data_IF_881546447553
#
_entry.id   IF_881546447553
#
_cell.length_a   1.000
_cell.length_b   1.000
_cell.length_c   1.000
_cell.angle_alpha   90.00
_cell.angle_beta   90.00
_cell.angle_gamma   90.00
#
_symmetry.space_group_name_H-M   'P 1'
#
loop_
_entity.id
_entity.type
_entity.pdbx_description
1 polymer ?
#
# COMPACT_ATOMS: atom_id res chain seq x y z
N UNK A 1 18.11 29.14 -7.17
CA UNK A 1 18.35 28.07 -6.84
C UNK A 1 18.67 27.09 -6.14
N UNK A 2 18.34 27.02 -4.43
CA UNK A 2 18.32 26.97 -3.08
C UNK A 2 18.41 25.47 -3.05
N UNK A 3 17.84 24.85 -3.28
CA UNK A 3 17.72 23.62 -3.26
C UNK A 3 18.77 22.93 -3.96
N UNK A 4 18.93 23.21 -5.38
CA UNK A 4 20.48 22.75 -6.20
C UNK A 4 21.93 23.48 -5.50
N UNK A 5 21.60 24.20 -4.54
CA UNK A 5 22.94 24.19 -3.82
C UNK A 5 22.75 23.18 -2.87
N UNK A 6 21.58 23.70 -2.34
CA UNK A 6 21.69 22.59 -0.74
C UNK A 6 21.96 21.09 -1.79
N UNK A 7 21.21 20.26 -2.35
CA UNK A 7 21.71 19.39 -2.81
C UNK A 7 22.85 19.25 -3.49
N UNK A 8 23.67 19.94 -4.19
CA UNK A 8 25.22 19.96 -4.64
C UNK A 8 25.90 19.52 -3.38
N UNK A 9 25.60 20.51 -2.13
CA UNK A 9 26.52 20.52 -1.08
C UNK A 9 26.03 19.91 -0.22
N UNK A 10 25.30 18.63 -0.33
CA UNK A 10 24.94 17.23 0.81
C UNK A 10 24.75 18.33 2.08
N UNK A 11 24.09 19.85 2.41
CA UNK A 11 23.50 20.11 3.37
C UNK A 11 22.52 18.88 4.11
N UNK A 12 23.53 19.20 5.61
CA UNK A 12 21.82 18.45 6.47
C UNK A 12 20.44 18.47 6.34
N UNK A 13 19.75 17.92 6.79
CA UNK A 13 18.09 17.67 6.52
C UNK A 13 17.39 18.36 7.49
N UNK A 14 18.49 18.66 9.24
CA UNK A 14 18.16 19.07 9.96
C UNK A 14 17.78 21.31 9.75
N UNK A 15 19.21 21.62 8.84
CA UNK A 15 19.25 23.06 8.17
C UNK A 15 18.08 23.08 7.22
N UNK A 16 17.32 22.31 6.27
CA UNK A 16 16.83 22.52 5.47
C UNK A 16 15.26 22.38 5.56
N UNK A 17 14.92 21.00 6.44
CA UNK A 17 13.70 20.66 6.46
C UNK A 17 13.88 20.43 8.21
N UNK A 18 13.73 21.77 9.15
CA UNK A 18 13.99 21.57 10.27
C UNK A 18 12.54 20.72 10.88
N UNK A 19 11.51 20.99 10.33
CA UNK A 19 10.35 20.51 10.73
C UNK A 19 9.81 19.23 10.48
N UNK A 20 10.51 18.37 9.78
CA UNK A 20 10.78 17.18 9.18
C UNK A 20 11.63 16.55 9.97
N UNK A 21 12.55 16.94 10.02
CA UNK A 21 13.54 16.47 11.27
C UNK A 21 12.93 16.15 12.46
N UNK A 22 12.19 17.34 13.33
CA UNK A 22 11.32 17.02 14.23
C UNK A 22 10.91 15.95 14.21
N UNK A 23 9.76 16.04 13.37
CA UNK A 23 8.80 14.58 13.56
C UNK A 23 9.64 13.20 13.10
N UNK A 24 11.12 13.06 12.58
CA UNK A 24 11.10 12.00 11.87
C UNK A 24 12.52 12.23 12.35
N UNK A 25 13.16 12.30 13.46
CA UNK A 25 14.65 12.41 14.05
C UNK A 25 15.88 11.52 13.53
N UNK A 26 15.55 10.17 12.82
CA UNK A 26 16.15 9.60 12.22
C UNK A 26 17.07 10.05 10.57
N UNK A 27 16.25 11.46 10.32
CA UNK A 27 16.77 11.98 9.48
C UNK A 27 18.02 13.56 9.88
N UNK A 28 18.38 13.61 10.97
CA UNK A 28 18.81 14.33 11.47
C UNK A 28 20.24 14.61 10.87
N UNK A 29 21.22 13.60 10.79
CA UNK A 29 21.91 13.61 10.60
C UNK A 29 22.52 12.80 8.86
N UNK A 30 21.19 12.98 8.15
CA UNK A 30 21.62 12.98 6.97
C UNK A 30 21.52 14.04 6.21
N UNK A 31 22.20 13.96 5.38
CA UNK A 31 22.69 15.07 3.74
C UNK A 31 21.63 15.03 2.81
N UNK A 32 20.96 16.08 2.30
CA UNK A 32 19.71 16.04 1.32
C UNK A 32 20.10 14.70 0.00
N UNK A 33 21.46 15.03 -0.75
CA UNK A 33 22.17 14.29 -1.48
C UNK A 33 22.03 12.79 -1.05
N UNK A 34 22.45 12.71 0.09
CA UNK A 34 22.21 11.00 0.59
C UNK A 34 20.78 10.41 0.74
N UNK A 35 19.95 11.73 1.39
CA UNK A 35 18.26 11.09 1.21
C UNK A 35 18.07 10.31 -0.02
N UNK A 36 18.38 11.60 -1.39
CA UNK A 36 17.47 11.21 -2.28
C UNK A 36 18.16 10.13 -3.19
N UNK A 37 19.44 10.10 -2.77
CA UNK A 37 20.33 9.04 -3.11
C UNK A 37 19.56 7.55 -3.07
N UNK A 38 19.34 7.47 -1.16
CA UNK A 38 18.90 6.13 -0.67
C UNK A 38 17.69 5.91 -0.97
N UNK A 39 16.52 7.08 -1.07
CA UNK A 39 15.32 6.49 -1.85
C UNK A 39 15.42 6.12 -3.41
N UNK A 40 16.33 7.14 -3.94
CA UNK A 40 15.96 6.28 -5.62
C UNK A 40 17.13 5.49 -5.58
N UNK A 41 17.96 4.60 -4.58
CA UNK A 41 18.64 3.30 -4.95
C UNK A 41 17.63 2.57 -4.47
N UNK A 42 16.48 2.42 -3.73
CA UNK A 42 15.20 1.46 -3.40
C UNK A 42 14.16 1.44 -4.38
N UNK A 43 14.11 3.09 -5.07
CA UNK A 43 12.98 2.59 -6.36
C UNK A 43 13.89 1.93 -7.64
N UNK A 44 15.32 1.77 -7.65
CA UNK A 44 15.78 1.27 -8.57
C UNK A 44 16.07 -0.07 -8.19
N UNK A 45 16.27 -0.70 -6.64
CA UNK A 45 16.52 -1.83 -6.50
C UNK A 45 14.98 -2.71 -6.89
N UNK A 46 14.20 -2.15 -6.80
CA UNK A 46 12.82 -2.76 -6.70
C UNK A 46 11.89 -2.69 -8.01
N UNK A 47 12.63 -2.16 -9.02
CA UNK A 47 11.84 -1.84 -10.20
C UNK A 47 10.44 -0.71 -10.25
N UNK A 48 10.38 -0.16 -9.55
CA UNK A 48 9.19 0.25 -9.30
C UNK A 48 8.27 0.65 -10.30
N UNK A 49 8.77 1.35 -11.13
CA UNK A 49 8.14 1.80 -12.28
C UNK A 49 7.75 0.58 -13.00
N UNK A 50 8.44 -0.43 -13.45
CA UNK A 50 8.06 -1.69 -14.20
C UNK A 50 6.86 -1.91 -13.07
N UNK A 51 7.02 -2.62 -11.60
CA UNK A 51 6.23 -3.07 -10.77
C UNK A 51 4.47 -2.01 -11.06
N UNK A 52 4.66 -0.82 -10.51
CA UNK A 52 3.54 -0.21 -10.95
C UNK A 52 2.68 -0.33 -12.36
N UNK A 53 3.44 -0.37 -13.28
CA UNK A 53 2.85 -0.99 -14.95
C UNK A 53 2.19 -2.19 -15.09
N UNK A 54 3.32 -2.62 -14.81
CA UNK A 54 2.74 -4.29 -14.71
C UNK A 54 1.22 -4.83 -14.03
N UNK A 55 1.41 -4.19 -12.86
CA UNK A 55 0.23 -4.29 -11.75
C UNK A 55 -1.03 -3.86 -12.25
N UNK A 56 -0.91 -2.18 -13.36
CA UNK A 56 -2.14 -1.74 -14.46
C UNK A 56 -2.39 -2.25 -15.29
N UNK A 57 -1.45 -3.61 -15.83
CA UNK A 57 -1.84 -4.56 -17.08
C UNK A 57 -1.86 -5.65 -16.69
N UNK A 58 -2.14 -6.16 -14.98
CA UNK A 58 -1.99 -7.37 -14.96
C UNK A 58 -3.67 -7.60 -14.91
N UNK A 59 -4.52 -9.01 -14.65
CA UNK A 59 -5.24 -9.41 -14.85
C UNK A 59 -6.48 -9.08 -14.05
N UNK A 60 -7.42 -8.01 -14.06
CA UNK A 60 -8.41 -7.83 -13.16
C UNK A 60 -9.78 -8.95 -13.41
N UNK A 61 -9.49 -9.64 -11.90
CA UNK A 61 -10.99 -10.62 -11.91
C UNK A 61 -11.91 -9.95 -11.22
N UNK A 62 -13.01 -9.88 -11.98
CA UNK A 62 -14.56 -9.47 -10.93
C UNK A 62 -15.36 -11.25 -10.30
N UNK A 63 -14.99 -10.59 -9.24
CA UNK A 63 -15.81 -11.74 -8.63
C UNK A 63 -17.17 -11.49 -8.23
N UNK A 64 -17.85 -10.53 -8.21
CA UNK A 64 -19.09 -10.11 -8.02
C UNK A 64 -19.22 -8.16 -8.53
N UNK A 65 -20.54 -8.14 -8.44
CA UNK A 65 -20.89 -6.39 -8.94
C UNK A 65 -20.55 -5.13 -7.78
N UNK A 66 -19.67 -4.42 -8.42
CA UNK A 66 -19.75 -3.45 -7.47
C UNK A 66 -20.52 -2.51 -5.89
N UNK A 67 -21.76 -2.91 -6.70
CA UNK A 67 -22.71 -2.26 -5.76
C UNK A 67 -22.94 -3.84 -4.75
N UNK A 68 -23.24 -5.20 -5.09
CA UNK A 68 -23.21 -6.00 -4.28
C UNK A 68 -22.26 -6.24 -3.29
N UNK A 69 -20.71 -5.76 -3.72
CA UNK A 69 -19.67 -5.68 -2.65
C UNK A 69 -20.01 -4.50 -1.66
N UNK A 70 -20.54 -3.36 -2.20
CA UNK A 70 -20.65 -2.32 -1.41
C UNK A 70 -21.86 -2.63 -0.36
N UNK A 71 -23.15 -3.31 -0.61
CA UNK A 71 -23.80 -4.29 0.39
C UNK A 71 -22.95 -4.54 1.05
N UNK A 72 -22.23 -5.57 0.67
CA UNK A 72 -21.40 -6.39 2.17
C UNK A 72 -20.57 -5.35 2.30
N UNK A 73 -20.13 -4.40 2.25
CA UNK A 73 -19.51 -3.34 3.66
C UNK A 73 -20.71 -2.82 4.35
N UNK A 74 -22.40 -2.20 3.35
CA UNK A 74 -22.95 -1.31 4.29
C UNK A 74 -23.48 -2.53 5.80
N UNK A 75 -23.60 -4.13 5.18
CA UNK A 75 -24.15 -4.76 6.21
C UNK A 75 -23.36 -5.37 7.17
N UNK A 76 -21.31 -4.98 7.39
CA UNK A 76 -21.19 -5.15 8.11
C UNK A 76 -20.35 -6.94 7.77
N UNK A 77 -20.43 -6.97 6.44
CA UNK A 77 -20.24 -8.53 6.01
C UNK A 77 -18.92 -8.40 5.19
N UNK A 78 -17.50 -7.98 6.24
CA UNK A 78 -16.23 -7.66 5.55
C UNK A 78 -15.30 -8.11 6.56
N UNK A 79 -14.20 -8.77 6.23
CA UNK A 79 -13.19 -8.77 7.11
C UNK A 79 -12.20 -7.71 6.56
N UNK A 80 -11.36 -7.34 7.79
CA UNK A 80 -10.15 -7.12 7.50
C UNK A 80 -8.63 -7.58 7.34
N UNK A 81 -8.56 -7.64 6.46
CA UNK A 81 -7.46 -8.42 5.95
C UNK A 81 -6.45 -8.33 5.77
N UNK A 82 -4.83 -8.47 6.48
CA UNK A 82 -3.27 -8.42 6.15
C UNK A 82 -2.97 -8.45 4.89
N UNK A 83 -2.23 -7.77 4.17
CA UNK A 83 -1.34 -7.78 3.07
C UNK A 83 -1.00 -9.40 2.71
N UNK A 84 -0.49 -9.71 3.25
CA UNK A 84 0.30 -11.35 2.78
C UNK A 84 -0.57 -12.35 2.74
N UNK A 85 -2.14 -11.83 3.32
CA UNK A 85 -3.42 -12.99 3.29
C UNK A 85 -4.62 -12.47 2.12
N UNK A 86 -4.18 -11.30 1.57
CA UNK A 86 -5.11 -10.69 0.16
C UNK A 86 -5.32 -11.48 -0.71
N UNK A 87 -4.55 -12.05 -1.23
CA UNK A 87 -4.35 -12.95 -3.03
C UNK A 87 -5.43 -13.92 -2.87
N UNK A 88 -6.99 -13.35 -3.56
CA UNK A 88 -7.86 -14.43 -4.17
C UNK A 88 -8.77 -14.16 -3.29
N UNK A 89 -8.55 -12.57 -2.29
CA UNK A 89 -10.07 -11.92 -1.48
C UNK A 89 -10.40 -10.98 -2.47
N UNK A 90 -11.50 -10.63 -2.72
CA UNK A 90 -12.20 -9.35 -2.99
C UNK A 90 -12.57 -8.73 -2.07
N UNK A 91 -11.78 -7.26 -2.85
CA UNK A 91 -11.80 -6.18 -2.24
C UNK A 91 -13.47 -5.34 -2.15
N UNK A 92 -14.12 -4.87 -0.73
CA UNK A 92 -15.16 -4.14 -0.40
C UNK A 92 -14.66 -2.81 -0.81
N UNK A 93 -13.48 -2.72 -1.00
CA UNK A 93 -13.25 -0.77 -1.41
C UNK A 93 -12.40 -0.31 -2.24
N UNK A 94 -12.34 0.66 -2.86
CA UNK A 94 -11.53 1.39 -3.72
C UNK A 94 -10.01 1.20 -3.21
N UNK A 95 -9.19 0.42 -4.16
CA UNK A 95 -7.93 0.78 -3.68
C UNK A 95 -7.26 1.41 -4.42
N UNK A 96 -6.23 2.77 -4.34
CA UNK A 96 -6.17 3.58 -5.14
C UNK A 96 -4.32 4.26 -4.83
N UNK A 97 -3.38 3.59 -5.66
CA UNK A 97 -2.04 4.30 -5.19
C UNK A 97 -1.76 5.65 -5.73
N UNK A 98 -0.86 6.48 -4.91
CA UNK A 98 -0.67 7.49 -5.53
C UNK A 98 1.00 7.75 -5.50
N UNK A 99 1.79 7.66 -6.49
CA UNK A 99 1.17 8.03 -7.75
C UNK A 99 0.88 6.72 -8.66
N UNK A 100 0.06 6.73 -9.34
CA UNK A 100 -0.41 7.70 -10.72
C UNK A 100 -1.94 8.31 -9.98
N UNK A 101 -2.74 7.93 -8.89
CA UNK A 101 -3.98 8.28 -8.51
C UNK A 101 -4.96 7.79 -9.09
N UNK A 102 -4.91 6.63 -9.88
CA UNK A 102 -6.19 5.96 -10.51
C UNK A 102 -6.41 4.76 -9.57
N UNK A 103 -7.77 4.28 -9.59
CA UNK A 103 -8.13 3.09 -9.08
C UNK A 103 -7.53 2.00 -9.90
N UNK A 104 -6.83 1.12 -8.66
CA UNK A 104 -5.98 -0.16 -8.97
C UNK A 104 -6.86 -0.86 -9.09
N UNK A 105 -8.18 -1.11 -7.64
CA UNK A 105 -8.88 -2.34 -7.56
C UNK A 105 -10.08 -1.57 -7.56
N UNK A 106 -11.48 -2.14 -7.94
CA UNK A 106 -12.76 -1.87 -7.71
C UNK A 106 -13.50 -2.42 -6.82
N UNK A 107 -14.34 -2.46 -5.81
CA UNK A 107 -14.97 -3.10 -5.03
C UNK A 107 -15.73 -4.21 -5.79
N UNK A 108 -15.62 -5.46 -4.94
CA UNK A 108 -15.79 -6.74 -6.06
C UNK A 108 -14.71 -7.22 -7.05
N UNK A 109 -13.67 -6.86 -7.28
CA UNK A 109 -12.58 -7.65 -7.59
C UNK A 109 -11.63 -7.88 -7.10
N UNK A 110 -10.97 -9.37 -7.30
CA UNK A 110 -10.18 -9.72 -6.56
C UNK A 110 -8.13 -9.27 -6.97
N UNK A 111 -8.02 -9.58 -5.41
CA UNK A 111 -6.84 -9.51 -5.26
C UNK A 111 -5.95 -10.57 -6.43
N UNK A 112 -4.71 -10.52 -7.27
CA UNK A 112 -3.96 -11.41 -7.43
C UNK A 112 -2.36 -10.94 -6.85
N UNK A 113 -1.57 -12.01 -7.38
CA UNK A 113 -0.21 -11.86 -6.86
C UNK A 113 0.60 -10.15 -7.22
N UNK A 114 0.50 -10.24 -8.24
CA UNK A 114 1.00 -8.99 -8.46
C UNK A 114 0.58 -7.60 -7.68
N UNK A 115 -0.43 -7.27 -7.63
CA UNK A 115 -1.18 -6.66 -6.67
C UNK A 115 -0.81 -6.36 -5.23
N UNK A 116 -0.24 -7.97 -4.54
CA UNK A 116 -0.47 -8.27 -3.58
C UNK A 116 1.59 -7.84 -3.18
N UNK A 117 2.07 -8.30 -3.83
CA UNK A 117 3.44 -8.05 -4.42
C UNK A 117 3.99 -6.16 -4.13
N UNK A 118 3.13 -5.65 -4.67
CA UNK A 118 2.88 -4.23 -4.76
C UNK A 118 2.95 -3.77 -3.29
N UNK A 119 1.64 -4.11 -2.59
CA UNK A 119 1.58 -3.84 -1.54
C UNK A 119 2.56 -3.78 -0.73
N UNK A 120 3.20 -5.16 -0.64
CA UNK A 120 4.59 -5.51 0.33
C UNK A 120 5.54 -4.79 0.54
N UNK A 121 5.84 -4.13 -1.22
CA UNK A 121 7.11 -3.29 -1.16
C UNK A 121 6.44 -2.33 -0.65
N UNK A 122 5.10 -1.35 -1.09
CA UNK A 122 5.42 -0.24 -0.23
C UNK A 122 5.16 -0.02 1.05
N UNK A 123 4.59 -1.25 1.83
CA UNK A 123 4.77 -1.45 3.09
C UNK A 123 6.30 -1.69 3.54
N UNK A 124 7.21 -2.04 3.05
CA UNK A 124 8.43 -2.10 3.16
C UNK A 124 9.38 -1.08 2.61
N UNK A 125 8.61 -0.14 2.04
CA UNK A 125 8.88 1.08 2.02
C UNK A 125 8.81 2.35 2.69
N UNK A 126 7.76 2.21 3.40
CA UNK A 126 7.44 3.12 4.37
C UNK A 126 7.45 2.69 5.51
N UNK A 127 8.12 1.49 5.88
CA UNK A 127 8.67 1.43 6.37
C UNK A 127 10.42 1.71 7.09
N UNK A 128 11.13 1.95 6.24
CA UNK A 128 12.18 2.24 6.11
C UNK A 128 12.43 3.41 5.38
N UNK A 129 11.11 4.60 4.88
CA UNK A 129 11.10 5.94 4.66
C UNK A 129 9.91 6.25 5.60
N UNK A 130 10.12 6.53 6.36
CA UNK A 130 8.63 7.07 7.60
C UNK A 130 8.94 8.80 6.91
N UNK A 131 7.83 9.12 6.80
CA UNK A 131 7.34 10.88 6.16
C UNK A 131 7.90 11.15 4.80
N UNK A 132 8.47 9.66 3.88
CA UNK A 132 8.20 9.38 2.33
C UNK A 132 6.85 8.40 1.99
N UNK A 133 6.03 8.33 3.05
CA UNK A 133 5.45 7.10 2.76
C UNK A 133 4.63 7.02 1.29
N UNK A 134 4.37 5.96 0.55
CA UNK A 134 3.59 5.72 -0.08
C UNK A 134 1.82 5.67 0.07
N UNK A 135 1.42 6.76 -0.38
CA UNK A 135 0.05 6.60 -0.30
C UNK A 135 -0.98 5.92 -0.62
N UNK A 136 -1.72 4.79 -0.42
CA UNK A 136 -2.25 3.87 -0.97
C UNK A 136 -3.84 4.16 -0.29
N UNK A 137 -4.79 4.92 -1.38
CA UNK A 137 -6.31 5.16 -0.58
C UNK A 137 -6.97 3.76 -0.42
N UNK A 138 -7.17 3.18 0.47
CA UNK A 138 -8.02 2.02 1.05
C UNK A 138 -7.70 0.63 1.82
N UNK A 139 -6.04 1.60 2.07
CA UNK A 139 -5.01 0.60 2.38
C UNK A 139 -4.83 0.94 3.92
N UNK A 140 -5.49 0.62 4.78
CA UNK A 140 -5.44 0.78 6.43
C UNK A 140 -3.90 0.37 7.18
N UNK A 141 -3.74 1.70 7.88
CA UNK A 141 -2.09 1.92 8.63
C UNK A 141 -2.55 1.09 10.10
N UNK A 142 -2.41 0.24 10.40
CA UNK A 142 -2.20 0.33 12.47
C UNK A 142 -0.76 0.07 13.11
N UNK A 143 -0.71 0.72 13.67
CA UNK A 143 0.72 0.52 15.22
C UNK A 143 0.34 -0.56 15.65
N UNK A 144 0.67 -1.99 16.02
CA UNK A 144 0.30 -2.70 17.16
C UNK A 144 1.84 -2.55 18.12
N UNK A 145 2.20 -2.91 19.24
CA UNK A 145 3.69 -2.74 19.78
C UNK A 145 4.47 -2.46 19.16
N UNK A 146 4.29 -0.96 18.40
CA UNK A 146 5.27 -0.19 17.75
C UNK A 146 5.74 -0.98 15.70
N UNK A 147 4.82 -2.16 16.13
CA UNK A 147 4.87 -2.68 14.35
C UNK A 147 4.28 -2.22 13.44
N UNK A 148 4.87 -1.33 12.68
CA UNK A 148 3.16 -1.43 11.61
C UNK A 148 2.72 -2.74 10.69
N UNK A 149 1.28 -2.22 10.75
CA UNK A 149 0.72 -3.58 9.82
C UNK A 149 -0.04 -2.84 9.37
N UNK A 150 -0.40 -3.38 7.94
CA UNK A 150 -1.04 -2.85 6.74
C UNK A 150 -2.53 -3.60 6.15
N UNK A 151 -3.62 -3.25 6.23
CA UNK A 151 -4.74 -3.99 6.17
C UNK A 151 -5.28 -3.46 4.66
N UNK A 152 -6.29 -4.28 4.26
CA UNK A 152 -7.37 -4.20 3.25
C UNK A 152 -9.02 -4.68 3.88
N UNK A 153 -9.80 -3.44 3.71
CA UNK A 153 -11.41 -4.59 4.22
C UNK A 153 -12.50 -4.72 2.75
N UNK A 154 -11.73 -6.24 2.73
CA UNK A 154 -12.35 -7.33 2.11
C UNK A 154 -13.87 -7.86 2.26
N UNK A 155 -14.56 -8.66 1.37
CA UNK A 155 -16.11 -9.18 1.11
C UNK A 155 -15.27 -10.35 2.14
N UNK A 156 -16.24 -10.59 3.35
CA UNK A 156 -16.16 -11.70 3.35
C UNK A 156 -16.50 -12.86 2.99
N UNK A 157 -15.86 -14.23 3.07
CA UNK A 157 -16.65 -15.27 2.23
C UNK A 157 -17.42 -15.75 2.59
N UNK A 158 -18.26 -15.99 1.47
CA UNK A 158 -19.23 -16.94 2.29
C UNK A 158 -18.77 -18.28 2.72
N UNK A 159 -19.00 -18.71 3.70
CA UNK A 159 -19.01 -20.29 4.06
C UNK A 159 -19.47 -21.16 3.45
N UNK A 160 -19.51 -22.00 1.83
CA UNK A 160 -20.09 -22.84 1.49
C UNK A 160 -20.41 -23.90 2.43
N UNK A 161 -21.17 -23.63 3.54
CA UNK A 161 -21.89 -24.61 4.14
C UNK A 161 -22.19 -25.76 3.37
N UNK A 162 -21.15 -27.11 3.29
CA UNK A 162 -21.30 -28.31 3.21
C UNK A 162 -22.48 -29.09 3.75
N UNK A 163 -23.96 -28.32 3.33
CA UNK A 163 -24.75 -28.87 4.27
C UNK A 163 -25.41 -30.04 3.11
N UNK A 164 -24.63 -30.63 2.37
CA UNK A 164 -24.70 -31.65 1.30
C UNK A 164 -24.48 -32.80 2.01
N UNK A 165 -24.80 -33.50 2.85
CA UNK A 165 -25.17 -34.72 3.62
C UNK A 165 -26.15 -34.92 5.25
N UNK A 166 -27.10 -35.04 5.18
CA UNK A 166 -27.69 -35.77 5.68
C UNK A 166 -29.74 -35.85 4.81
N UNK A 167 -29.44 -36.41 3.94
CA UNK A 167 -29.71 -38.03 3.90
C UNK A 167 -30.66 -38.91 4.39
N UNK A 168 -31.71 -39.04 4.34
CA UNK A 168 -32.78 -40.10 4.70
C UNK A 168 -33.52 -39.67 6.06
#
# INVERSE_FOLDING_TARGET
QQFKDDYDKNQPLWRILPEFCMQQPKYERVGLRELCQQIHDMYKAHDVARVTTEMYLSDMQPAMKPSDAFACMAHREIDRVEIDQLEGRVTSVLLTPYPPGIPLLIPGERFNRTIVQFLQFARNFNQQFPGFDTDIHGLVETSDAGKLRYFVDCVRPRQLHMDAKAAE
#
